data_IF_097456544683
#
_entry.id   IF_097456544683
#
_cell.length_a   1.000
_cell.length_b   1.000
_cell.length_c   1.000
_cell.angle_alpha   90.00
_cell.angle_beta   90.00
_cell.angle_gamma   90.00
#
_symmetry.space_group_name_H-M   'P 1'
#
loop_
_entity.id
_entity.type
_entity.pdbx_description
1 polymer ?
#
# COMPACT_ATOMS: atom_id res chain seq x y z
N UNK A 1 13.07 -0.71 13.07
CA UNK A 1 12.45 -2.58 12.36
C UNK A 1 12.87 -2.94 11.08
N UNK A 2 13.55 -3.90 11.12
CA UNK A 2 14.44 -4.37 9.66
C UNK A 2 13.50 -5.10 9.20
N UNK A 3 13.80 -5.56 7.44
CA UNK A 3 13.20 -6.77 6.85
C UNK A 3 13.90 -7.93 7.04
N UNK A 4 12.67 -8.93 7.13
CA UNK A 4 13.03 -10.05 6.87
C UNK A 4 12.03 -10.52 5.98
N UNK A 5 13.40 -10.99 5.21
CA UNK A 5 13.12 -12.45 3.87
C UNK A 5 12.32 -13.54 4.51
N UNK A 6 12.07 -14.30 4.32
CA UNK A 6 11.58 -15.31 4.18
C UNK A 6 11.10 -15.91 2.95
N UNK A 7 12.55 -16.92 2.56
CA UNK A 7 11.97 -18.16 1.59
C UNK A 7 12.54 -19.05 1.48
N UNK A 8 11.95 -20.07 0.80
CA UNK A 8 12.48 -21.84 0.29
C UNK A 8 14.09 -21.88 -0.12
N UNK A 9 13.63 -20.29 -1.11
CA UNK A 9 14.64 -20.25 -1.84
C UNK A 9 15.84 -19.50 -1.84
N UNK A 10 17.06 -19.97 -2.31
CA UNK A 10 17.90 -19.41 -2.52
C UNK A 10 18.33 -18.71 -3.94
N UNK A 11 18.87 -17.37 -3.95
CA UNK A 11 19.39 -16.91 -5.04
C UNK A 11 20.55 -17.47 -5.74
N UNK A 12 20.28 -17.79 -6.89
CA UNK A 12 20.99 -18.91 -8.20
C UNK A 12 21.12 -18.45 -9.10
N UNK A 13 22.04 -18.67 -10.34
CA UNK A 13 22.89 -18.44 -11.54
C UNK A 13 22.69 -16.88 -11.29
N UNK A 14 22.11 -15.56 -12.20
CA UNK A 14 23.05 -14.75 -12.17
C UNK A 14 22.26 -13.87 -11.13
N UNK A 15 21.34 -13.92 -10.24
CA UNK A 15 20.45 -13.69 -9.00
C UNK A 15 21.60 -13.09 -8.07
N UNK A 16 22.82 -14.03 -7.50
CA UNK A 16 23.41 -13.09 -6.16
C UNK A 16 24.11 -11.95 -7.12
N UNK A 17 25.00 -12.10 -8.51
CA UNK A 17 25.36 -11.06 -9.06
C UNK A 17 24.65 -10.15 -8.78
N UNK A 18 23.19 -9.70 -9.67
CA UNK A 18 22.65 -8.92 -10.01
C UNK A 18 22.32 -8.41 -8.86
N UNK A 19 21.83 -9.19 -7.60
CA UNK A 19 21.63 -8.28 -5.95
C UNK A 19 22.58 -7.38 -5.42
N UNK A 20 23.98 -8.54 -5.79
CA UNK A 20 25.08 -7.37 -5.22
C UNK A 20 25.23 -6.31 -5.94
N UNK A 21 25.23 -5.66 -7.25
CA UNK A 21 25.63 -4.64 -8.31
C UNK A 21 24.27 -4.08 -8.09
N UNK A 22 23.22 -4.05 -7.27
CA UNK A 22 21.89 -3.22 -7.49
C UNK A 22 22.22 -2.58 -6.19
N UNK A 23 22.24 -3.64 -5.51
CA UNK A 23 22.72 -3.08 -3.55
C UNK A 23 23.99 -2.14 -3.71
N UNK A 24 24.82 -2.31 -4.32
CA UNK A 24 26.54 -1.55 -4.05
C UNK A 24 25.71 -0.59 -4.79
N UNK A 25 25.04 -0.18 -6.03
CA UNK A 25 25.22 1.20 -7.13
C UNK A 25 24.59 1.91 -6.10
N UNK A 26 23.54 1.48 -5.56
CA UNK A 26 22.34 2.09 -4.53
C UNK A 26 23.07 2.74 -3.25
N UNK A 27 24.08 1.70 -2.52
CA UNK A 27 24.46 2.34 -1.46
C UNK A 27 25.55 3.35 -2.10
N UNK A 28 26.36 3.19 -3.47
CA UNK A 28 27.12 4.40 -3.52
C UNK A 28 26.29 5.92 -4.06
N UNK A 29 25.33 5.63 -4.12
CA UNK A 29 24.06 7.02 -4.35
C UNK A 29 23.50 6.90 -6.03
N UNK A 30 23.76 5.85 -6.79
CA UNK A 30 23.02 5.83 -7.95
C UNK A 30 21.48 5.78 -7.58
N UNK A 31 21.01 7.17 -8.31
CA UNK A 31 19.28 7.49 -8.64
C UNK A 31 18.70 6.11 -9.06
N UNK A 32 19.23 5.35 -10.25
CA UNK A 32 18.24 4.98 -11.12
C UNK A 32 19.41 3.51 -11.11
N UNK A 33 18.48 2.32 -11.27
CA UNK A 33 19.12 0.90 -11.67
C UNK A 33 18.18 0.24 -12.47
N UNK A 34 18.35 -0.43 -13.07
CA UNK A 34 18.10 -1.07 -14.18
C UNK A 34 17.72 -2.76 -13.96
N UNK A 35 17.25 -3.30 -13.81
CA UNK A 35 16.88 -5.24 -14.04
C UNK A 35 16.72 -5.56 -14.64
N UNK A 36 17.55 -6.21 -16.13
CA UNK A 36 17.11 -6.59 -17.39
C UNK A 36 17.21 -8.24 -16.88
N UNK A 37 15.73 -9.02 -17.16
CA UNK A 37 15.67 -10.46 -17.25
C UNK A 37 14.37 -10.85 -17.45
N UNK A 38 14.82 -12.12 -18.20
CA UNK A 38 13.33 -12.71 -19.10
C UNK A 38 12.32 -13.03 -18.24
N UNK A 39 10.90 -13.13 -18.55
CA UNK A 39 10.09 -13.96 -17.90
C UNK A 39 10.55 -14.99 -16.80
N UNK A 40 10.04 -15.39 -15.92
CA UNK A 40 10.19 -16.27 -15.26
C UNK A 40 11.73 -16.45 -14.19
N UNK A 41 12.47 -15.60 -14.55
CA UNK A 41 14.06 -15.46 -13.94
C UNK A 41 14.07 -15.19 -12.97
N UNK A 42 13.34 -14.64 -12.20
CA UNK A 42 12.99 -14.49 -10.14
C UNK A 42 13.04 -12.97 -10.44
N UNK A 43 13.04 -12.29 -11.14
CA UNK A 43 13.13 -10.63 -10.25
C UNK A 43 12.23 -10.31 -9.57
N UNK A 44 11.47 -11.16 -9.31
CA UNK A 44 10.57 -10.36 -8.05
C UNK A 44 11.50 -11.02 -6.71
N UNK A 45 11.52 -12.04 -6.54
CA UNK A 45 12.82 -12.42 -5.44
C UNK A 45 13.79 -11.99 -5.83
N UNK A 46 14.87 -11.58 -6.70
CA UNK A 46 15.73 -10.44 -6.88
C UNK A 46 15.41 -9.32 -6.06
N UNK A 47 14.60 -8.54 -6.04
CA UNK A 47 13.99 -7.19 -5.62
C UNK A 47 13.30 -7.46 -4.82
N UNK A 48 13.30 -8.71 -3.87
CA UNK A 48 13.16 -9.14 -2.34
C UNK A 48 14.02 -8.79 -1.54
N UNK A 49 14.99 -9.56 -2.02
CA UNK A 49 16.67 -9.57 -1.62
C UNK A 49 17.05 -8.58 -1.85
N UNK A 50 16.78 -7.14 -2.36
CA UNK A 50 17.64 -5.81 -2.60
C UNK A 50 17.35 -5.31 -1.51
N UNK A 51 15.84 -5.34 -1.29
CA UNK A 51 14.64 -4.34 -0.64
C UNK A 51 15.50 -4.70 0.35
N UNK A 52 15.56 -6.36 0.99
CA UNK A 52 16.00 -6.28 2.62
C UNK A 52 17.46 -6.04 2.96
N UNK A 53 18.43 -6.09 1.90
CA UNK A 53 19.82 -5.41 1.96
C UNK A 53 19.98 -4.13 2.23
N UNK A 54 18.59 -2.93 1.30
CA UNK A 54 18.88 -1.73 1.57
C UNK A 54 18.03 -2.10 3.06
N UNK A 55 17.38 -1.82 3.81
CA UNK A 55 15.97 -1.83 4.49
C UNK A 55 15.91 -0.40 4.65
N UNK A 56 15.14 0.09 3.52
CA UNK A 56 14.60 1.31 3.33
C UNK A 56 12.84 1.10 2.77
N UNK A 57 12.12 1.79 3.90
CA UNK A 57 10.42 1.96 2.70
C UNK A 57 10.50 1.84 1.68
N UNK A 58 9.92 0.91 1.24
CA UNK A 58 9.91 0.76 -0.78
C UNK A 58 8.49 0.87 -1.53
N UNK A 59 8.25 1.32 -2.12
CA UNK A 59 7.21 1.92 -3.51
C UNK A 59 7.33 1.01 -4.44
N UNK A 60 6.41 -0.16 -4.80
CA UNK A 60 6.62 -0.98 -5.89
C UNK A 60 5.52 -0.26 -6.92
N UNK A 61 5.65 0.16 -8.17
CA UNK A 61 4.36 0.41 -8.63
C UNK A 61 4.73 -0.42 -9.94
N UNK A 62 3.16 -0.73 -10.44
CA UNK A 62 2.64 -1.54 -11.66
C UNK A 62 1.57 -0.61 -12.37
N UNK A 63 1.79 -1.48 -13.43
CA UNK A 63 0.96 -0.95 -14.96
C UNK A 63 -0.47 -0.89 -14.62
N UNK A 64 -0.64 -2.31 -13.60
CA UNK A 64 -2.11 -2.40 -14.21
C UNK A 64 -2.52 -2.99 -12.05
N UNK A 65 -4.01 -3.53 -11.80
CA UNK A 65 -4.31 -4.27 -10.11
C UNK A 65 -3.96 -5.74 -10.49
N UNK A 66 -4.12 -6.39 -11.86
CA UNK A 66 -3.76 -7.44 -11.64
C UNK A 66 -2.08 -7.60 -11.44
N UNK A 67 -1.20 -7.35 -11.82
CA UNK A 67 -0.23 -7.80 -11.47
C UNK A 67 0.72 -6.97 -10.43
N UNK A 68 0.00 -5.67 -9.65
CA UNK A 68 0.05 -5.27 -8.42
C UNK A 68 -0.66 -6.01 -7.34
N UNK A 69 -1.62 -7.02 -7.33
CA UNK A 69 -2.21 -8.11 -6.22
C UNK A 69 -1.30 -9.28 -6.68
N UNK A 70 -0.38 -9.68 -7.51
CA UNK A 70 0.42 -10.80 -7.68
C UNK A 70 1.57 -10.41 -7.36
N UNK A 71 2.03 -9.15 -7.32
CA UNK A 71 2.97 -8.78 -6.62
C UNK A 71 2.82 -8.25 -5.09
N UNK A 72 1.86 -7.72 -4.79
CA UNK A 72 1.36 -7.79 -3.23
C UNK A 72 1.41 -8.99 -2.79
N UNK A 73 0.97 -10.26 -3.58
CA UNK A 73 0.98 -11.40 -2.50
C UNK A 73 2.34 -12.34 -2.72
N UNK A 74 3.08 -11.88 -3.68
CA UNK A 74 4.52 -12.43 -3.46
C UNK A 74 5.52 -11.87 -2.60
N UNK A 75 5.19 -10.69 -2.26
CA UNK A 75 5.69 -9.66 -1.30
C UNK A 75 5.52 -10.19 0.04
N UNK A 76 4.07 -10.26 0.36
CA UNK A 76 3.47 -10.81 1.33
C UNK A 76 4.02 -12.00 2.22
N UNK A 77 4.20 -12.85 1.13
CA UNK A 77 4.83 -14.15 1.10
C UNK A 77 6.47 -13.80 1.86
N UNK A 78 6.89 -13.60 0.99
CA UNK A 78 8.92 -12.97 1.37
C UNK A 78 8.51 -12.23 2.68
N UNK A 79 8.02 -11.23 3.34
CA UNK A 79 7.88 -10.56 4.56
C UNK A 79 6.58 -10.81 5.21
N UNK A 80 6.31 -11.64 5.51
CA UNK A 80 5.27 -11.97 6.56
C UNK A 80 5.48 -11.05 8.02
N UNK A 81 6.61 -10.72 8.34
CA UNK A 81 6.46 -10.33 9.28
C UNK A 81 6.84 -8.23 9.55
N UNK A 82 6.39 -8.11 8.25
CA UNK A 82 6.66 -6.24 7.93
C UNK A 82 5.29 -6.60 7.14
N UNK A 83 4.83 -5.02 7.38
CA UNK A 83 4.19 -4.14 6.35
C UNK A 83 4.55 -4.41 5.36
N UNK A 84 3.36 -5.04 4.53
CA UNK A 84 3.33 -5.06 3.16
C UNK A 84 1.72 -5.20 3.07
N UNK A 85 1.57 -3.96 1.59
CA UNK A 85 0.11 -2.84 1.87
C UNK A 85 -0.04 -2.78 0.57
N UNK A 86 -1.45 -2.86 0.46
CA UNK A 86 -1.60 -2.74 -0.98
C UNK A 86 -2.54 -1.15 -1.45
N UNK A 87 -2.05 -0.96 -2.51
CA UNK A 87 -2.65 0.50 -2.93
C UNK A 87 -2.80 0.85 -4.23
N UNK A 88 -4.21 0.48 -4.58
CA UNK A 88 -4.92 0.01 -6.03
C UNK A 88 -5.92 1.44 -6.30
N UNK A 89 -6.66 1.71 -7.36
CA UNK A 89 -8.03 2.27 -7.45
C UNK A 89 -8.77 1.19 -6.81
N UNK A 90 -9.51 2.31 -6.10
CA UNK A 90 -10.70 1.55 -4.99
C UNK A 90 -12.35 1.31 -5.91
N UNK A 91 -12.04 2.32 -6.99
CA UNK A 91 -13.25 1.69 -8.65
C UNK A 91 -13.12 0.49 -9.04
N UNK A 92 -14.42 -0.39 -8.68
CA UNK A 92 -13.78 -1.76 -9.58
C UNK A 92 -14.62 -1.35 -10.93
N UNK A 93 -15.70 -0.57 -11.29
CA UNK A 93 -16.38 -0.59 -12.57
C UNK A 93 -16.09 0.93 -12.57
N UNK A 94 -16.05 1.65 -13.65
CA UNK A 94 -16.33 3.43 -14.17
C UNK A 94 -16.48 3.15 -15.48
N UNK A 95 -17.68 3.82 -15.92
CA UNK A 95 -18.23 4.20 -17.07
C UNK A 95 -18.45 5.88 -17.11
N UNK A 96 -17.31 6.27 -18.04
CA UNK A 96 -18.04 7.53 -18.15
C UNK A 96 -19.22 7.94 -18.79
N UNK A 97 -19.88 9.18 -18.58
CA UNK A 97 -20.99 9.65 -19.35
C UNK A 97 -20.80 9.31 -21.21
N UNK A 98 -21.26 9.06 -21.86
CA UNK A 98 -21.81 9.23 -23.69
C UNK A 98 -22.90 9.17 -24.37
N UNK A 99 -22.84 9.95 -25.04
CA UNK A 99 -23.92 10.31 -25.68
C UNK A 99 -23.47 9.46 -27.24
N UNK A 100 -24.75 8.50 -27.50
CA UNK A 100 -24.83 7.97 -28.71
C UNK A 100 -25.63 8.66 -29.25
N UNK A 101 -25.22 9.02 -30.97
CA UNK A 101 -26.43 10.27 -31.46
C UNK A 101 -27.18 8.84 -32.38
N UNK A 102 -26.80 7.80 -33.01
CA UNK A 102 -27.27 7.33 -33.54
C UNK A 102 -28.50 6.35 -33.38
N UNK A 103 -28.87 5.90 -32.02
CA UNK A 103 -29.41 6.04 -30.79
C UNK A 103 -30.70 6.51 -29.89
N UNK A 104 -30.12 8.05 -29.96
CA UNK A 104 -30.26 8.88 -29.22
C UNK A 104 -30.54 8.45 -27.29
N UNK A 105 -28.97 7.99 -27.45
CA UNK A 105 -28.79 7.21 -26.26
C UNK A 105 -27.69 7.68 -25.32
N UNK A 106 -28.76 8.19 -24.40
CA UNK A 106 -27.56 8.69 -23.35
C UNK A 106 -27.14 7.80 -21.94
N UNK A 107 -25.88 7.56 -21.90
CA UNK A 107 -25.09 6.51 -21.30
C UNK A 107 -24.80 7.45 -19.84
N UNK A 108 -25.56 7.25 -18.82
CA UNK A 108 -25.04 7.93 -17.51
C UNK A 108 -23.30 7.54 -16.78
N UNK A 109 -22.95 8.32 -16.31
CA UNK A 109 -21.96 7.92 -15.77
C UNK A 109 -22.66 7.21 -14.66
N UNK A 110 -21.61 6.03 -14.82
CA UNK A 110 -21.66 4.64 -13.48
C UNK A 110 -20.49 4.54 -12.85
N UNK A 111 -20.25 3.81 -11.59
CA UNK A 111 -19.07 3.86 -10.96
C UNK A 111 -19.49 2.74 -9.50
N UNK A 112 -18.78 1.99 -9.78
CA UNK A 112 -18.72 1.34 -7.93
C UNK A 112 -17.30 1.22 -7.09
N UNK A 113 -17.49 1.73 -6.18
CA UNK A 113 -16.91 1.45 -5.00
C UNK A 113 -16.13 0.49 -4.20
N UNK A 114 -15.43 -0.08 -4.05
CA UNK A 114 -15.07 -1.57 -3.49
C UNK A 114 -14.43 -0.87 -2.05
N UNK A 115 -15.26 -1.57 -1.06
CA UNK A 115 -14.67 -0.81 0.25
C UNK A 115 -13.65 -1.43 0.80
N UNK A 116 -13.28 -2.94 0.50
CA UNK A 116 -12.25 -3.57 1.24
C UNK A 116 -11.00 -2.79 0.06
N UNK A 117 -10.62 -2.11 -0.29
CA UNK A 117 -9.87 -1.90 -1.40
C UNK A 117 -9.68 -0.35 -0.32
N UNK A 118 -11.00 0.03 -0.23
CA UNK A 118 -10.44 1.66 0.44
C UNK A 118 -9.89 1.17 1.98
N UNK A 119 -10.37 0.39 2.57
CA UNK A 119 -9.39 0.02 3.64
C UNK A 119 -8.14 -0.38 3.91
N UNK A 120 -7.54 -0.95 2.84
CA UNK A 120 -6.71 -1.50 2.18
C UNK A 120 -5.69 -0.07 1.92
N UNK A 121 -6.32 0.88 1.29
CA UNK A 121 -5.28 2.61 1.36
C UNK A 121 -5.09 2.90 2.44
N UNK A 122 -6.05 3.15 3.30
CA UNK A 122 -5.90 3.49 4.61
C UNK A 122 -4.94 3.06 5.14
N UNK A 123 -5.01 1.40 5.06
CA UNK A 123 -3.95 1.08 6.06
C UNK A 123 -2.16 0.96 5.49
N UNK A 124 -2.29 1.09 4.68
CA UNK A 124 -1.19 1.42 3.63
C UNK A 124 -0.55 2.95 4.07
N UNK A 125 -1.61 3.99 4.01
CA UNK A 125 -1.66 5.61 4.56
C UNK A 125 -0.73 5.18 5.73
N UNK A 126 -1.89 4.80 6.91
CA UNK A 126 -1.79 4.19 8.56
C UNK A 126 -0.15 3.41 8.91
N UNK A 127 0.19 2.87 7.49
CA UNK A 127 1.70 2.06 7.92
C UNK A 127 2.51 2.78 7.44
N UNK A 128 2.69 3.94 6.51
CA UNK A 128 3.61 4.57 6.18
C UNK A 128 4.09 5.63 7.24
N UNK A 129 2.87 6.01 8.01
CA UNK A 129 2.90 7.07 9.48
C UNK A 129 3.92 6.58 10.24
N UNK A 130 3.32 4.96 10.74
CA UNK A 130 3.72 4.41 11.91
C UNK A 130 5.08 3.40 11.76
N UNK A 131 5.18 3.87 10.48
CA UNK A 131 6.56 2.05 10.95
C UNK A 131 7.48 2.53 9.37
N UNK A 132 8.60 2.10 9.31
CA UNK A 132 10.25 2.17 8.56
C UNK A 132 10.26 0.90 7.82
N UNK A 133 9.69 0.00 7.94
CA UNK A 133 9.71 -1.55 7.30
C UNK A 133 8.27 -1.58 6.53
N UNK A 134 8.53 -0.94 5.72
CA UNK A 134 6.72 -1.14 4.87
C UNK A 134 7.07 -0.99 3.16
N UNK A 135 6.93 -2.34 2.99
CA UNK A 135 6.40 -2.00 1.22
C UNK A 135 4.90 -1.93 0.65
N UNK A 136 4.59 -0.94 0.16
CA UNK A 136 3.42 -0.84 -0.85
C UNK A 136 3.67 -0.79 -2.19
N UNK A 137 2.80 -2.24 -2.59
CA UNK A 137 2.25 -2.33 -3.88
C UNK A 137 1.39 -1.72 -4.23
N UNK A 138 1.65 -0.60 -5.74
CA UNK A 138 0.95 0.13 -6.07
C UNK A 138 0.66 0.04 -7.55
N UNK A 139 -0.79 0.52 -7.73
CA UNK A 139 -1.20 0.53 -9.51
C UNK A 139 -0.62 2.27 -9.14
N UNK A 140 -1.02 2.60 -10.61
CA UNK A 140 -0.56 3.93 -11.56
C UNK A 140 -1.21 5.08 -10.19
N UNK A 141 -2.59 5.18 -9.75
CA UNK A 141 -3.55 6.04 -8.49
C UNK A 141 -2.73 6.06 -7.71
N UNK A 142 -1.30 5.64 -7.51
CA UNK A 142 -0.59 6.32 -6.31
C UNK A 142 0.00 7.37 -6.59
N UNK A 143 -0.35 7.71 -7.84
CA UNK A 143 0.48 9.43 -8.38
C UNK A 143 -0.39 10.42 -8.12
N UNK A 144 -2.03 10.27 -8.01
CA UNK A 144 -2.76 11.18 -7.52
C UNK A 144 -2.94 11.32 -6.17
N UNK A 145 -2.79 12.65 -5.85
CA UNK A 145 -3.01 13.24 -4.59
C UNK A 145 -3.53 12.63 -3.59
N UNK A 146 -3.53 12.56 -2.45
CA UNK A 146 -4.54 12.05 -1.20
C UNK A 146 -4.77 12.75 0.01
N UNK A 147 -4.22 14.45 -0.46
CA UNK A 147 -4.10 15.33 0.11
C UNK A 147 -2.69 15.88 1.04
N UNK A 148 -2.75 16.62 2.03
CA UNK A 148 -1.77 16.73 2.73
C UNK A 148 -1.36 15.52 3.79
N UNK A 149 -0.42 14.95 4.07
CA UNK A 149 0.27 13.85 4.76
C UNK A 149 0.03 15.04 6.59
N UNK A 150 0.64 16.02 6.65
CA UNK A 150 0.33 17.25 7.82
C UNK A 150 -0.91 17.02 7.98
N UNK A 151 -1.75 17.18 7.16
CA UNK A 151 -3.31 16.64 7.34
C UNK A 151 -3.99 15.66 7.84
N UNK A 152 -3.57 14.52 7.64
CA UNK A 152 -3.26 13.34 7.60
C UNK A 152 -2.98 13.23 9.18
N UNK A 153 -1.92 13.17 9.68
CA UNK A 153 -1.38 12.96 10.55
C UNK A 153 -2.31 13.56 11.99
N UNK A 154 -2.27 14.90 11.30
CA UNK A 154 -3.66 15.72 12.36
C UNK A 154 -4.61 15.47 12.89
N UNK A 155 -5.31 14.74 11.87
CA UNK A 155 -6.78 13.63 11.59
C UNK A 155 -6.58 12.26 11.98
N UNK A 156 -5.47 11.93 12.47
CA UNK A 156 -5.35 10.42 13.03
C UNK A 156 -5.06 10.22 14.48
N UNK A 157 -5.35 9.52 15.47
CA UNK A 157 -5.41 8.96 16.77
C UNK A 157 -4.69 7.24 16.48
N UNK A 158 -3.75 7.30 17.40
CA UNK A 158 -2.62 5.92 17.46
C UNK A 158 -3.30 5.59 18.83
N UNK A 159 -3.63 4.65 19.16
CA UNK A 159 -4.04 3.76 19.83
C UNK A 159 -3.25 2.60 20.44
N UNK A 160 -2.49 2.86 21.19
CA UNK A 160 -1.91 1.13 21.80
C UNK A 160 -2.12 0.22 22.94
N UNK A 161 -2.10 -1.07 23.15
CA UNK A 161 -2.90 -1.89 24.06
C UNK A 161 -1.70 -1.58 25.26
N UNK A 162 -2.44 -1.08 26.49
CA UNK A 162 -1.34 -0.40 27.77
C UNK A 162 -0.59 0.91 27.65
N UNK A 163 -1.81 1.52 26.96
CA UNK A 163 -1.85 2.75 26.60
C UNK A 163 -2.51 3.59 27.96
N UNK A 164 -2.28 4.25 28.78
CA UNK A 164 -3.12 5.39 30.09
C UNK A 164 -3.63 6.30 29.13
N UNK A 165 -4.63 6.37 28.69
CA UNK A 165 -5.28 7.87 28.43
C UNK A 165 -6.58 8.04 29.37
N UNK A 166 -6.91 9.51 29.02
CA UNK A 166 -8.48 10.18 29.85
C UNK A 166 -8.80 9.53 28.83
N UNK A 167 -10.15 8.92 28.92
CA UNK A 167 -11.71 8.53 28.50
C UNK A 167 -11.84 9.83 27.96
N UNK A 168 -12.14 10.85 28.49
CA UNK A 168 -12.83 11.93 28.06
C UNK A 168 -12.18 12.90 26.91
N UNK A 169 -10.82 12.78 27.42
CA UNK A 169 -10.07 13.16 26.16
C UNK A 169 -10.18 12.62 24.90
N UNK A 170 -10.18 11.19 24.94
CA UNK A 170 -9.68 10.77 23.62
C UNK A 170 -11.40 10.65 23.35
N UNK A 171 -12.86 10.25 23.82
CA UNK A 171 -13.71 10.77 23.43
C UNK A 171 -14.46 12.39 22.49
N UNK A 172 -13.31 13.31 22.93
CA UNK A 172 -13.54 14.54 22.41
C UNK A 172 -12.76 14.78 21.22
N UNK A 173 -11.34 14.24 21.23
CA UNK A 173 -10.49 13.85 20.10
C UNK A 173 -11.47 13.23 18.98
N UNK A 174 -11.76 12.10 19.52
CA UNK A 174 -13.24 11.41 18.33
C UNK A 174 -14.14 12.33 17.59
N UNK A 175 -14.93 13.04 18.68
CA UNK A 175 -15.75 13.77 17.98
C UNK A 175 -15.30 14.65 16.79
N UNK A 176 -14.00 15.20 17.43
CA UNK A 176 -13.22 16.11 16.57
C UNK A 176 -12.48 15.66 14.99
N UNK A 177 -12.46 14.25 15.13
CA UNK A 177 -12.30 13.29 13.92
C UNK A 177 -13.81 12.72 13.24
N UNK A 178 -14.88 13.60 13.56
CA UNK A 178 -16.58 13.20 13.26
C UNK A 178 -16.84 11.82 13.47
N UNK A 179 -16.47 11.09 14.26
CA UNK A 179 -17.16 9.76 14.76
C UNK A 179 -18.37 10.70 15.84
N UNK A 180 -19.50 9.83 15.38
CA UNK A 180 -20.53 9.92 16.25
C UNK A 180 -20.30 9.07 17.62
N UNK A 181 -20.80 9.60 18.73
CA UNK A 181 -20.83 9.15 20.19
C UNK A 181 -22.01 8.31 20.14
N UNK A 182 -22.27 7.10 20.05
CA UNK A 182 -23.65 5.99 20.85
C UNK A 182 -23.14 5.27 22.10
N UNK A 183 -23.77 5.14 22.81
CA UNK A 183 -23.90 5.28 23.83
C UNK A 183 -24.21 3.61 24.30
N UNK A 184 -24.48 3.31 23.11
CA UNK A 184 -24.64 1.25 22.26
C UNK A 184 -23.87 0.83 22.79
N UNK A 185 -23.31 -0.12 23.44
CA UNK A 185 -21.92 -0.71 23.48
C UNK A 185 -21.75 -1.79 22.03
N UNK A 186 -23.26 -2.61 21.96
CA UNK A 186 -23.23 -3.15 20.47
C UNK A 186 -23.12 -2.40 19.19
N UNK A 187 -22.84 -1.29 18.77
CA UNK A 187 -22.45 -0.66 17.74
C UNK A 187 -21.12 -0.27 17.57
N UNK A 188 -20.19 -1.45 17.16
CA UNK A 188 -19.19 -1.08 16.53
C UNK A 188 -19.12 -0.29 15.11
N UNK A 189 -18.43 0.96 15.25
CA UNK A 189 -18.81 1.92 14.17
C UNK A 189 -18.61 1.06 12.99
N UNK A 190 -19.58 1.16 12.06
CA UNK A 190 -19.69 1.99 10.77
C UNK A 190 -19.12 3.04 10.52
N UNK A 191 -18.24 3.71 10.79
CA UNK A 191 -17.57 4.66 10.24
C UNK A 191 -17.32 4.63 8.79
N UNK A 192 -18.58 5.64 8.30
CA UNK A 192 -18.47 5.67 6.48
C UNK A 192 -17.38 6.30 7.08
#
# INVERSE_FOLDING_TARGET
>A
MEFKLHSKYKPTGDQPQAIEQLVKGFKEGNQFETLLGVTGSGKTFTMANVIQQLNKPTLIISHNKTLAGQLYGEMKEFFPENAVEYFVSYYDYYQPEAYVPQSDTYIAKDSSVNDEIDKLRLSATAALTERKDVIVVASVSCIYGLGSPDEWTGMSISLRPGQERDRDDLARALIDLQYTRNDCLLYTSDAA
#
